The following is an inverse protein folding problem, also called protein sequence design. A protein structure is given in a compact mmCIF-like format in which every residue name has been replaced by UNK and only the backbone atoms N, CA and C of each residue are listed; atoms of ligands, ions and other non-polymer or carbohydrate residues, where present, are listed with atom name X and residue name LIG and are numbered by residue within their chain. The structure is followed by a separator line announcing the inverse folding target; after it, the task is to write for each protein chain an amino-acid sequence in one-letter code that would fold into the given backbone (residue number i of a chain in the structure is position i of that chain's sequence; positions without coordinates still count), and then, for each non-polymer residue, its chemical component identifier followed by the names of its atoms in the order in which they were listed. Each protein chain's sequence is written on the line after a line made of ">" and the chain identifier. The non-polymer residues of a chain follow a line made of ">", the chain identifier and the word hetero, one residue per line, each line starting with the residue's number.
data_IF_697391460003
#
_entry.id   IF_697391460003
#
_cell.length_a   1.000
_cell.length_b   1.000
_cell.length_c   1.000
_cell.angle_alpha   90.00
_cell.angle_beta   90.00
_cell.angle_gamma   90.00
#
_symmetry.space_group_name_H-M   'P 1'
#
loop_
_entity.id
_entity.type
_entity.pdbx_description
1 polymer ?
#
# COMPACT_ATOMS: atom_id res chain seq x y z
N UNK A 1 -10.25 -35.07 -22.44
CA UNK A 1 -11.45 -34.42 -21.96
C UNK A 1 -11.53 -32.71 -22.31
N UNK A 2 -10.56 -31.75 -21.81
CA UNK A 2 -10.33 -30.45 -22.21
C UNK A 2 -10.08 -30.21 -23.61
N UNK A 3 -9.39 -30.96 -24.41
CA UNK A 3 -9.02 -30.97 -25.87
C UNK A 3 -10.17 -31.31 -26.40
N UNK A 4 -11.15 -31.92 -26.10
CA UNK A 4 -12.30 -32.28 -26.73
C UNK A 4 -13.33 -31.26 -26.61
N UNK A 5 -13.43 -30.60 -25.54
CA UNK A 5 -14.20 -30.18 -25.29
C UNK A 5 -14.23 -28.53 -25.89
N UNK A 6 -12.83 -28.01 -25.85
CA UNK A 6 -12.16 -27.17 -26.51
C UNK A 6 -12.75 -27.36 -28.37
N UNK A 7 -12.19 -28.23 -28.99
CA UNK A 7 -12.62 -28.67 -30.25
C UNK A 7 -14.45 -28.77 -30.07
N UNK A 8 -15.17 -29.09 -29.50
CA UNK A 8 -16.84 -28.80 -29.58
C UNK A 8 -16.78 -27.44 -29.53
N UNK A 9 -16.02 -26.82 -28.96
CA UNK A 9 -16.89 -25.61 -28.52
C UNK A 9 -16.51 -24.90 -30.20
N UNK A 10 -15.50 -24.99 -30.45
CA UNK A 10 -15.02 -24.36 -31.71
C UNK A 10 -15.74 -25.05 -33.35
N UNK A 11 -15.77 -26.32 -33.01
CA UNK A 11 -16.44 -26.33 -34.13
C UNK A 11 -18.39 -26.87 -33.94
N UNK A 12 -19.23 -26.48 -32.75
CA UNK A 12 -20.35 -26.11 -32.54
C UNK A 12 -20.30 -24.64 -33.23
N UNK A 13 -20.82 -24.44 -34.14
CA UNK A 13 -20.86 -22.79 -34.42
C UNK A 13 -22.63 -22.36 -34.83
N UNK A 14 -23.24 -22.17 -33.72
CA UNK A 14 -24.35 -21.81 -33.79
C UNK A 14 -24.60 -20.30 -34.36
N UNK A 15 -24.81 -19.60 -35.70
CA UNK A 15 -24.67 -18.11 -36.13
C UNK A 15 -25.70 -17.63 -34.88
N UNK A 16 -26.29 -18.42 -33.61
CA UNK A 16 -27.40 -17.38 -33.03
C UNK A 16 -26.47 -16.96 -31.77
N UNK A 17 -25.61 -17.60 -31.11
CA UNK A 17 -24.91 -16.67 -30.12
C UNK A 17 -24.18 -14.89 -30.30
N UNK A 18 -24.83 -14.34 -29.77
CA UNK A 18 -24.06 -12.25 -29.64
C UNK A 18 -22.01 -13.23 -29.52
N UNK A 19 -21.62 -12.03 -29.72
CA UNK A 19 -20.21 -11.88 -29.37
C UNK A 19 -19.82 -11.65 -27.88
N UNK A 20 -20.69 -11.19 -27.27
CA UNK A 20 -21.04 -11.00 -25.76
C UNK A 20 -21.01 -12.32 -24.98
N UNK A 21 -21.86 -13.36 -25.72
CA UNK A 21 -21.91 -14.47 -25.01
C UNK A 21 -20.81 -15.40 -25.18
N UNK A 22 -20.41 -15.48 -26.34
CA UNK A 22 -18.40 -16.16 -26.65
C UNK A 22 -17.95 -15.48 -25.90
N UNK A 23 -17.85 -14.70 -25.25
CA UNK A 23 -16.73 -13.47 -24.71
C UNK A 23 -17.10 -14.35 -22.90
N UNK A 24 -18.26 -14.70 -22.26
CA UNK A 24 -18.68 -14.38 -20.85
C UNK A 24 -18.34 -16.53 -21.24
N UNK A 25 -18.34 -16.64 -21.84
CA UNK A 25 -18.32 -18.26 -21.89
C UNK A 25 -16.87 -18.53 -22.41
N UNK A 26 -16.17 -17.96 -22.90
CA UNK A 26 -14.55 -17.82 -22.53
C UNK A 26 -13.60 -17.70 -21.86
N UNK A 27 -14.22 -16.39 -21.04
CA UNK A 27 -14.23 -15.86 -19.63
C UNK A 27 -14.03 -16.98 -18.40
N UNK A 28 -15.42 -17.50 -18.53
CA UNK A 28 -15.80 -18.69 -17.82
C UNK A 28 -14.36 -19.68 -17.54
N UNK A 29 -14.59 -20.07 -18.59
CA UNK A 29 -13.14 -21.58 -19.02
C UNK A 29 -11.93 -21.29 -18.70
N UNK A 30 -11.45 -19.58 -19.00
CA UNK A 30 -10.04 -18.96 -18.52
C UNK A 30 -10.73 -19.21 -16.77
N UNK A 31 -11.05 -18.81 -15.90
CA UNK A 31 -11.12 -18.87 -14.60
C UNK A 31 -11.67 -20.24 -14.17
N UNK A 32 -12.41 -20.96 -14.39
CA UNK A 32 -11.89 -22.59 -14.30
C UNK A 32 -10.62 -23.29 -14.01
N UNK A 33 -9.82 -22.80 -15.37
CA UNK A 33 -8.52 -23.34 -16.03
C UNK A 33 -7.67 -23.01 -15.14
N UNK A 34 -7.72 -21.33 -14.28
CA UNK A 34 -6.42 -21.04 -13.50
C UNK A 34 -7.38 -21.37 -12.34
N UNK A 35 -8.76 -21.72 -11.75
CA UNK A 35 -8.64 -22.77 -10.69
C UNK A 35 -8.19 -23.75 -10.79
N UNK A 36 -8.63 -24.68 -11.82
CA UNK A 36 -7.54 -25.78 -11.48
C UNK A 36 -6.11 -25.68 -11.67
N UNK A 37 -5.81 -24.87 -12.46
CA UNK A 37 -3.88 -24.44 -11.95
C UNK A 37 -3.20 -24.18 -10.59
N UNK A 38 -4.65 -23.53 -10.46
CA UNK A 38 -4.18 -22.80 -8.68
C UNK A 38 -4.40 -24.34 -8.05
N UNK A 39 -5.13 -25.19 -8.22
CA UNK A 39 -5.02 -26.41 -7.53
C UNK A 39 -3.84 -27.27 -7.43
N UNK A 40 -3.39 -27.37 -8.54
CA UNK A 40 -1.94 -28.04 -8.89
C UNK A 40 -0.93 -27.47 -8.23
N UNK A 41 -0.68 -26.08 -7.43
CA UNK A 41 0.10 -25.62 -6.77
C UNK A 41 -0.18 -25.79 -5.66
N UNK A 42 1.14 -27.20 -4.75
CA UNK A 42 0.92 -27.45 -3.21
C UNK A 42 1.24 -26.38 -2.20
N UNK A 43 0.41 -26.27 -1.39
CA UNK A 43 0.47 -25.64 -0.61
C UNK A 43 1.48 -25.05 -0.01
N UNK A 44 2.21 -25.47 0.77
CA UNK A 44 3.40 -24.73 1.20
C UNK A 44 4.12 -24.17 0.21
N UNK A 45 3.96 -23.86 -1.53
CA UNK A 45 4.42 -23.53 -2.51
C UNK A 45 3.50 -22.19 -2.40
N UNK A 46 2.48 -22.30 -2.26
CA UNK A 46 1.13 -21.54 -2.40
C UNK A 46 1.64 -20.23 -0.92
N UNK A 47 1.76 -20.78 0.11
CA UNK A 47 2.56 -19.50 1.17
C UNK A 47 3.81 -18.89 1.03
N UNK A 48 4.52 -19.62 0.28
CA UNK A 48 5.91 -19.42 0.00
C UNK A 48 6.10 -18.14 -1.04
N UNK A 49 5.22 -18.70 -2.13
CA UNK A 49 5.01 -17.07 -2.78
C UNK A 49 3.95 -16.16 -2.49
N UNK A 50 3.07 -16.26 -2.03
CA UNK A 50 2.10 -15.54 -0.94
C UNK A 50 3.36 -14.58 -0.08
N UNK A 51 4.03 -15.18 0.71
CA UNK A 51 4.99 -14.52 1.38
C UNK A 51 5.93 -13.71 0.70
N UNK A 52 6.43 -14.40 -0.29
CA UNK A 52 7.51 -13.25 -0.94
C UNK A 52 6.64 -11.95 -2.26
N UNK A 53 5.39 -12.38 -2.23
CA UNK A 53 4.72 -11.22 -2.73
C UNK A 53 4.64 -10.01 -1.72
N UNK A 54 3.94 -10.71 -0.43
CA UNK A 54 3.79 -9.48 0.81
C UNK A 54 4.96 -8.75 1.16
N UNK A 55 6.44 -9.54 1.02
CA UNK A 55 7.70 -9.08 1.07
C UNK A 55 7.72 -7.87 0.33
N UNK A 56 7.86 -8.40 -1.26
CA UNK A 56 7.74 -7.32 -1.82
C UNK A 56 7.05 -6.29 -1.73
N UNK A 57 5.55 -6.00 -1.88
CA UNK A 57 4.37 -5.04 -1.39
C UNK A 57 5.21 -4.16 -0.26
N UNK A 58 5.29 -5.22 0.78
CA UNK A 58 5.84 -4.23 1.97
C UNK A 58 7.21 -3.17 1.79
N UNK A 59 8.18 -4.13 0.98
CA UNK A 59 8.71 -3.47 1.15
C UNK A 59 9.04 -2.17 -0.39
N UNK A 60 8.27 -2.20 -1.39
CA UNK A 60 8.10 -1.29 -2.64
C UNK A 60 6.97 -0.17 -1.47
N UNK A 61 6.09 -0.47 -0.32
CA UNK A 61 5.47 0.72 0.26
C UNK A 61 6.39 1.48 0.76
N UNK A 62 7.69 0.98 1.62
CA UNK A 62 8.34 1.67 2.65
C UNK A 62 9.74 2.26 1.87
N UNK A 63 9.69 2.04 0.63
CA UNK A 63 11.00 2.10 -0.28
C UNK A 63 9.92 3.63 -0.69
N UNK A 64 8.84 3.41 -1.18
CA UNK A 64 7.78 4.80 -1.55
C UNK A 64 7.18 5.86 -0.49
N UNK A 65 7.30 5.25 1.18
CA UNK A 65 6.85 5.88 1.75
C UNK A 65 7.98 7.20 2.14
N UNK A 66 9.56 6.44 2.37
CA UNK A 66 10.60 7.10 2.74
C UNK A 66 11.33 8.06 1.76
N UNK A 67 10.47 7.95 0.33
CA UNK A 67 11.15 8.42 -0.59
C UNK A 67 9.69 9.99 -0.98
N UNK A 68 8.63 9.94 -0.05
CA UNK A 68 8.03 11.04 -0.01
C UNK A 68 8.30 12.05 0.97
N UNK A 69 9.06 11.82 1.85
CA UNK A 69 9.45 12.58 2.76
C UNK A 69 8.48 13.13 3.59
N UNK A 70 7.17 12.00 3.81
CA UNK A 70 6.31 12.59 4.79
C UNK A 70 5.42 13.54 4.39
N UNK A 71 5.13 13.76 3.15
CA UNK A 71 4.29 15.19 2.04
C UNK A 71 2.84 14.42 2.58
N UNK A 72 2.76 13.31 2.01
CA UNK A 72 1.52 12.10 2.14
C UNK A 72 1.36 11.17 3.18
N UNK A 73 -0.12 11.48 4.13
CA UNK A 73 -0.07 11.02 5.16
C UNK A 73 -1.73 10.35 4.99
N UNK A 74 -2.29 9.95 3.72
CA UNK A 74 -3.04 9.14 3.31
C UNK A 74 -2.66 7.83 3.17
N UNK A 75 -3.03 6.58 3.67
CA UNK A 75 -2.53 5.21 3.04
C UNK A 75 -3.14 5.24 1.58
N UNK A 76 -4.48 5.56 1.05
CA UNK A 76 -5.32 5.10 0.36
C UNK A 76 -4.27 6.05 -0.96
N UNK A 77 -3.27 7.11 -1.01
CA UNK A 77 -2.26 7.54 -1.81
C UNK A 77 -0.93 6.43 -2.43
N UNK A 78 -0.74 5.86 -0.96
CA UNK A 78 -0.06 4.95 -1.29
C UNK A 78 -0.10 3.72 -1.97
N UNK A 79 -1.74 2.96 -1.65
CA UNK A 79 -2.22 2.22 -2.23
C UNK A 79 -2.38 2.23 -3.54
N UNK A 80 -2.96 3.66 -3.92
CA UNK A 80 -3.01 3.68 -5.23
C UNK A 80 -1.86 3.92 -5.84
N UNK A 81 -0.78 5.01 -5.44
CA UNK A 81 0.85 4.35 -6.84
C UNK A 81 1.14 3.01 -6.68
N UNK A 82 0.59 1.83 -5.82
CA UNK A 82 1.01 0.68 -5.99
C UNK A 82 0.35 -0.06 -6.67
N UNK A 83 -1.21 0.54 -6.84
CA UNK A 83 -2.04 -0.35 -7.92
C UNK A 83 -2.58 -1.05 -7.02
N UNK A 84 -3.00 -1.10 -5.62
CA UNK A 84 -3.95 -2.04 -4.86
C UNK A 84 -4.82 -1.17 -3.78
N UNK A 85 -6.09 -1.75 -3.50
CA UNK A 85 -6.73 -1.25 -2.72
C UNK A 85 -6.10 -1.01 -1.41
N UNK A 86 -6.41 -0.02 -0.60
CA UNK A 86 -6.25 0.35 0.59
C UNK A 86 -6.19 -0.67 1.54
N UNK A 87 -7.54 -1.37 1.52
CA UNK A 87 -7.86 -2.66 2.31
C UNK A 87 -6.81 -4.05 2.51
N UNK A 88 -6.11 -4.08 1.41
CA UNK A 88 -5.25 -5.43 0.48
C UNK A 88 -4.22 -5.13 1.19
N UNK A 89 -3.35 -3.58 1.02
CA UNK A 89 -2.26 -3.13 1.34
C UNK A 89 -2.56 -2.86 3.23
N UNK A 90 -3.68 -2.98 3.52
CA UNK A 90 -3.32 -2.84 5.17
C UNK A 90 -3.34 -4.06 5.62
N UNK A 91 -3.79 -5.33 4.76
CA UNK A 91 -3.51 -6.70 5.35
C UNK A 91 -2.33 -7.44 4.98
N UNK A 92 -1.78 -6.92 3.81
CA UNK A 92 -0.19 -7.34 3.52
C UNK A 92 0.42 -6.89 4.71
N UNK A 93 0.71 -5.33 4.73
CA UNK A 93 1.35 -5.17 5.57
C UNK A 93 1.70 -5.51 6.73
N UNK A 94 0.33 -5.32 7.16
CA UNK A 94 -0.10 -5.98 8.99
C UNK A 94 0.81 -7.63 9.26
N UNK A 95 0.13 -7.85 8.06
CA UNK A 95 0.59 -9.83 8.21
C UNK A 95 2.34 -9.80 8.29
N UNK A 96 3.03 -9.12 7.07
CA UNK A 96 4.32 -9.17 6.74
C UNK A 96 5.25 -8.77 8.37
N UNK A 97 4.94 -7.61 8.50
CA UNK A 97 5.22 -6.80 9.54
C UNK A 97 4.83 -6.44 10.94
N UNK A 98 3.79 -7.02 11.17
CA UNK A 98 2.85 -6.98 12.22
C UNK A 98 2.93 -5.33 12.85
N UNK A 99 2.63 -3.98 11.85
CA UNK A 99 2.61 -2.46 11.78
C UNK A 99 1.60 -2.49 10.84
N UNK A 100 0.82 -1.66 11.21
CA UNK A 100 0.02 -1.06 10.18
C UNK A 100 0.56 0.17 8.94
N UNK A 101 0.31 0.39 7.81
CA UNK A 101 0.46 1.08 6.84
C UNK A 101 0.70 2.16 7.80
N UNK A 102 -0.17 2.55 8.04
CA UNK A 102 -0.51 4.40 8.85
C UNK A 102 0.83 4.41 9.86
N UNK A 103 1.29 3.15 10.43
CA UNK A 103 2.50 3.73 11.64
C UNK A 103 3.23 3.89 10.98
N UNK A 104 3.98 3.12 9.44
CA UNK A 104 5.07 3.81 9.01
C UNK A 104 5.03 5.13 8.18
N UNK A 105 3.67 5.51 7.76
CA UNK A 105 3.52 6.93 7.29
C UNK A 105 3.68 7.82 8.82
N UNK A 106 3.07 7.36 9.97
CA UNK A 106 3.75 8.46 10.94
C UNK A 106 4.85 8.96 11.40
N UNK A 107 5.38 7.61 11.68
CA UNK A 107 7.04 7.24 11.79
C UNK A 107 7.59 8.23 10.66
N UNK A 108 7.41 7.82 9.49
CA UNK A 108 8.22 8.99 8.40
C UNK A 108 7.98 10.04 8.89
N UNK A 109 6.68 10.69 8.43
CA UNK A 109 6.39 11.91 8.28
C UNK A 109 6.99 12.72 10.34
N UNK A 110 6.88 12.19 11.40
CA UNK A 110 7.91 13.11 12.40
C UNK A 110 8.73 12.84 12.45
N UNK A 111 9.52 11.57 11.98
CA UNK A 111 10.92 11.78 11.56
C UNK A 111 11.05 13.08 10.70
N UNK A 112 11.03 13.15 9.16
CA UNK A 112 10.63 14.25 8.33
C UNK A 112 10.22 15.80 9.39
N UNK A 113 9.61 16.15 10.08
CA UNK A 113 9.17 17.04 10.79
C UNK A 113 10.45 17.65 12.08
N UNK A 114 10.74 16.50 12.62
CA UNK A 114 11.87 16.82 14.08
C UNK A 114 13.16 17.15 12.65
N UNK A 115 13.50 16.69 11.95
CA UNK A 115 14.37 17.13 10.94
C UNK A 115 14.53 18.58 11.04
N UNK A 116 13.11 18.94 10.12
CA UNK A 116 12.92 20.30 9.71
C UNK A 116 12.99 21.34 10.66
N UNK A 117 12.30 20.88 11.94
CA UNK A 117 12.49 21.44 13.27
C UNK A 117 13.28 22.25 13.88
N UNK A 118 14.49 21.33 13.52
CA UNK A 118 15.76 21.11 14.25
C UNK A 118 17.09 21.89 13.29
N UNK A 119 16.98 21.51 11.73
CA UNK A 119 17.60 22.13 10.91
C UNK A 119 17.23 22.95 9.95
N UNK A 120 15.93 23.56 9.88
CA UNK A 120 15.87 24.64 9.67
C UNK A 120 14.93 25.82 9.90
N UNK A 121 15.35 26.99 9.62
CA UNK A 121 14.77 28.48 10.05
C UNK A 121 13.21 28.76 9.60
N UNK A 122 12.55 27.60 9.33
CA UNK A 122 11.21 27.65 9.06
C UNK A 122 10.48 27.92 10.25
N UNK A 123 9.36 29.01 10.22
CA UNK A 123 8.60 28.67 11.46
C UNK A 123 7.68 27.60 11.43
N UNK A 124 7.29 27.31 12.79
CA UNK A 124 6.20 26.49 13.25
C UNK A 124 4.94 26.53 12.13
N UNK A 125 4.36 27.53 11.83
CA UNK A 125 3.60 27.46 10.95
C UNK A 125 3.98 27.18 9.47
N UNK A 126 5.32 28.10 8.90
CA UNK A 126 5.08 27.09 7.42
C UNK A 126 5.48 25.78 7.14
N UNK A 127 6.05 25.15 8.88
CA UNK A 127 6.70 23.59 8.75
C UNK A 127 4.84 23.07 8.43
N UNK A 128 4.04 23.52 9.29
CA UNK A 128 2.58 22.69 9.15
C UNK A 128 2.13 22.68 7.86
N UNK A 129 2.33 24.25 7.66
CA UNK A 129 1.98 24.16 6.14
C UNK A 129 2.50 23.17 5.02
N UNK A 130 3.79 22.73 5.10
CA UNK A 130 5.00 22.11 4.11
C UNK A 130 4.56 20.46 4.37
N UNK A 131 3.95 20.24 5.17
CA UNK A 131 3.12 19.03 5.92
C UNK A 131 1.96 18.91 5.71
N UNK A 132 0.89 19.81 4.72
CA UNK A 132 -0.28 20.05 4.64
C UNK A 132 -1.10 19.42 5.86
N UNK A 133 -0.77 20.05 6.93
CA UNK A 133 -1.45 20.17 8.29
C UNK A 133 -2.96 21.33 7.87
N UNK A 134 -3.91 21.01 8.18
CA UNK A 134 -5.10 22.00 8.07
C UNK A 134 -5.04 23.31 8.96
N UNK A 135 -4.07 23.30 9.89
CA UNK A 135 -3.45 24.28 11.23
C UNK A 135 -2.51 23.98 11.69
N UNK A 136 -1.98 25.23 12.61
CA UNK A 136 -0.65 24.46 13.60
C UNK A 136 -0.97 24.22 14.75
N UNK A 137 -2.45 24.29 15.26
CA UNK A 137 -2.74 23.49 16.35
C UNK A 137 -3.16 21.78 16.20
N UNK A 138 -3.45 21.59 15.06
CA UNK A 138 -3.30 20.24 14.66
C UNK A 138 -2.00 19.40 14.26
N UNK A 139 -1.29 20.16 13.61
CA UNK A 139 0.22 19.72 13.85
C UNK A 139 0.57 19.65 15.05
N UNK A 140 0.52 20.73 15.85
CA UNK A 140 0.90 20.83 17.56
C UNK A 140 0.37 19.83 17.86
N UNK A 141 -0.90 19.23 17.92
CA UNK A 141 -1.30 18.22 18.44
C UNK A 141 -0.68 16.73 17.93
N UNK A 142 -0.46 16.28 16.78
CA UNK A 142 0.17 15.21 15.75
C UNK A 142 1.47 15.53 16.67
N UNK A 143 2.47 16.47 16.77
CA UNK A 143 3.66 16.34 16.96
C UNK A 143 4.04 15.76 18.01
N UNK A 144 3.06 16.24 19.21
CA UNK A 144 3.44 16.30 20.60
C UNK A 144 2.42 14.40 20.88
N UNK A 145 1.30 13.99 20.07
CA UNK A 145 0.96 12.44 20.26
C UNK A 145 1.60 11.91 20.01
N UNK A 146 2.21 12.03 18.89
CA UNK A 146 3.83 11.17 18.34
C UNK A 146 5.85 11.29 19.33
N UNK A 147 5.69 12.44 20.04
CA UNK A 147 6.82 12.86 20.54
C UNK A 147 6.85 13.08 21.75
N UNK A 148 5.70 13.45 22.61
CA UNK A 148 5.27 13.74 23.94
C UNK A 148 5.85 15.05 24.20
N UNK A 149 6.12 16.13 23.26
CA UNK A 149 7.20 17.29 23.33
C UNK A 149 6.11 18.05 22.18
N UNK A 150 5.82 19.50 22.68
CA UNK A 150 5.32 20.54 21.62
C UNK A 150 6.03 20.78 20.23
N UNK A 151 5.74 20.75 19.20
CA UNK A 151 6.80 21.45 18.01
C UNK A 151 7.66 22.48 18.22
N UNK A 152 7.36 23.21 19.47
CA UNK A 152 8.87 24.14 20.51
C UNK A 152 9.81 23.88 21.04
N UNK A 153 9.21 22.61 22.13
CA UNK A 153 10.20 22.09 22.74
C UNK A 153 10.81 20.83 21.80
N UNK A 154 10.29 20.42 20.90
CA UNK A 154 11.34 19.82 20.02
C UNK A 154 12.39 20.39 19.29
N UNK A 155 12.29 21.77 18.67
CA UNK A 155 13.08 22.63 18.08
C UNK A 155 14.16 23.09 18.89
N UNK A 156 13.82 23.54 20.42
CA UNK A 156 14.68 23.91 21.51
C UNK A 156 15.47 22.41 22.36
N UNK A 157 14.92 21.09 22.19
CA UNK A 157 15.63 20.34 22.47
C UNK A 157 17.10 19.98 21.71
N UNK A 158 17.93 20.96 21.72
CA UNK A 158 19.13 20.51 21.60
C UNK A 158 19.55 19.20 22.00
N UNK A 159 20.07 18.65 20.95
CA UNK A 159 21.04 17.63 21.55
C UNK A 159 21.56 16.53 22.65
N UNK A 160 20.70 15.43 22.61
CA UNK A 160 21.00 14.48 23.64
C UNK A 160 20.94 13.03 22.66
N UNK A 161 21.44 13.22 21.68
CA UNK A 161 21.51 12.37 20.42
C UNK A 161 22.72 11.84 19.34
N UNK A 162 24.23 12.17 20.06
CA UNK A 162 25.11 11.38 19.50
C UNK A 162 25.09 9.52 19.88
#
# INVERSE_FOLDING_TARGET
>A
LYKELLLTLIQEQPQAYSQRTRSFHFSGMLCEMFAMLNQLIPDHERKSIQQNRGAMITRDFIHLVNADNGTHRSVSYYADKLCYSPKYLCAVIKEATGKTPMQFIQENTIKQIKYKLKHSDMSIKEIADAFDFPNPSFFGKFVKAQTGMTPLECRMSKENEE
#
